data_IF_472177485563
#
_entry.id   IF_472177485563
#
_cell.length_a   1.000
_cell.length_b   1.000
_cell.length_c   1.000
_cell.angle_alpha   90.00
_cell.angle_beta   90.00
_cell.angle_gamma   90.00
#
_symmetry.space_group_name_H-M   'P 1'
#
loop_
_entity.id
_entity.type
_entity.pdbx_description
1 polymer ?
#
# COMPACT_ATOMS: atom_id res chain seq x y z
N UNK A 1 -29.81 34.97 17.03
CA UNK A 1 -29.61 33.42 16.96
C UNK A 1 -29.09 32.78 15.92
N UNK A 2 -28.76 31.86 15.95
CA UNK A 2 -27.71 31.35 14.48
C UNK A 2 -29.09 30.31 14.24
N UNK A 3 -29.73 29.82 13.55
CA UNK A 3 -30.77 29.34 13.44
C UNK A 3 -29.87 27.75 13.16
N UNK A 4 -30.48 26.55 13.31
CA UNK A 4 -30.05 25.26 13.20
C UNK A 4 -29.33 24.90 11.51
N UNK A 5 -29.95 25.72 11.01
CA UNK A 5 -29.53 25.46 9.43
C UNK A 5 -27.87 26.39 9.53
N UNK A 6 -27.72 27.43 9.94
CA UNK A 6 -26.25 27.70 10.38
C UNK A 6 -25.85 26.86 11.07
N UNK A 7 -26.53 26.56 12.07
CA UNK A 7 -25.27 25.70 13.03
C UNK A 7 -24.82 24.11 11.86
N UNK A 8 -25.94 23.72 11.48
CA UNK A 8 -25.04 22.64 10.28
C UNK A 8 -24.44 23.03 9.14
N UNK A 9 -24.17 24.42 9.35
CA UNK A 9 -23.27 24.76 7.57
C UNK A 9 -24.63 24.37 6.92
N UNK A 10 -25.54 24.07 6.59
CA UNK A 10 -26.36 24.02 5.05
C UNK A 10 -26.09 24.38 3.74
N UNK A 11 -25.72 25.37 3.95
CA UNK A 11 -24.97 26.23 2.79
C UNK A 11 -23.72 25.79 2.22
N UNK A 12 -22.96 24.77 2.88
CA UNK A 12 -21.55 24.00 2.68
C UNK A 12 -22.17 22.88 1.84
N UNK A 13 -23.48 22.26 2.19
CA UNK A 13 -23.41 20.68 1.88
C UNK A 13 -24.91 20.74 0.73
N UNK A 14 -25.23 21.92 0.25
CA UNK A 14 -26.53 21.86 -0.74
C UNK A 14 -26.05 23.38 -0.99
N UNK A 15 -26.86 23.37 -2.40
CA UNK A 15 -27.42 24.39 -3.19
C UNK A 15 -28.77 24.51 -3.09
N UNK A 16 -28.49 26.19 -2.38
CA UNK A 16 -30.26 26.46 -2.18
C UNK A 16 -30.35 27.26 -2.90
N UNK A 17 -31.94 27.88 -3.32
CA UNK A 17 -32.41 28.65 -4.21
C UNK A 17 -32.34 30.24 -2.81
N UNK A 18 -32.02 31.21 -3.72
CA UNK A 18 -31.30 32.17 -3.17
C UNK A 18 -32.44 32.77 -2.87
N UNK A 19 -33.99 33.14 -3.17
CA UNK A 19 -35.06 33.45 -3.26
C UNK A 19 -35.80 33.05 -2.03
N UNK A 20 -35.94 31.20 -2.24
CA UNK A 20 -36.95 30.61 -1.67
C UNK A 20 -36.28 29.89 -0.48
N UNK A 21 -35.19 29.72 -0.29
CA UNK A 21 -34.09 28.88 0.34
C UNK A 21 -34.43 27.74 0.52
N UNK A 22 -35.02 26.76 -0.78
CA UNK A 22 -35.63 25.45 -0.64
C UNK A 22 -33.72 25.11 -1.19
N UNK A 23 -33.84 23.62 -0.76
CA UNK A 23 -33.05 22.71 -1.19
C UNK A 23 -32.88 22.69 -2.61
N UNK A 24 -31.86 22.59 -3.98
CA UNK A 24 -32.13 22.12 -4.97
C UNK A 24 -31.36 20.84 -5.30
N UNK A 25 -30.33 21.16 -4.67
CA UNK A 25 -29.84 19.54 -4.88
C UNK A 25 -28.48 19.13 -4.21
N UNK A 26 -27.79 18.48 -3.56
CA UNK A 26 -26.65 18.42 -2.96
C UNK A 26 -25.57 19.08 -3.66
N UNK A 27 -24.95 19.38 -3.64
CA UNK A 27 -23.53 20.16 -3.83
C UNK A 27 -22.83 18.70 -4.19
N UNK A 28 -21.69 18.48 -5.58
CA UNK A 28 -20.96 17.86 -5.58
C UNK A 28 -19.39 18.07 -4.77
N UNK A 29 -19.36 17.79 -3.11
CA UNK A 29 -18.34 18.37 -2.41
C UNK A 29 -17.82 17.38 -2.66
N UNK A 30 -16.11 17.89 -3.11
CA UNK A 30 -14.50 17.87 -3.21
C UNK A 30 -14.52 17.58 -1.84
N UNK A 31 -15.12 18.19 -1.03
CA UNK A 31 -14.66 18.01 0.53
C UNK A 31 -15.23 16.33 1.16
N UNK A 32 -14.33 15.63 0.86
CA UNK A 32 -14.76 14.35 1.65
C UNK A 32 -14.13 15.00 2.98
N UNK A 33 -14.89 15.11 4.45
CA UNK A 33 -14.63 14.69 5.94
C UNK A 33 -14.35 16.35 6.16
N UNK A 34 -15.02 16.86 5.95
CA UNK A 34 -15.30 18.27 6.78
C UNK A 34 -15.92 17.53 8.34
N UNK A 35 -14.90 17.62 9.16
CA UNK A 35 -15.69 17.06 11.12
C UNK A 35 -16.03 18.30 11.98
N UNK A 36 -16.84 18.97 11.16
CA UNK A 36 -17.37 19.38 12.70
C UNK A 36 -17.46 18.39 14.00
N UNK A 37 -17.13 18.34 15.04
CA UNK A 37 -17.94 17.25 15.85
C UNK A 37 -19.47 17.18 15.60
N UNK A 38 -19.74 15.87 15.46
CA UNK A 38 -21.44 15.70 15.08
C UNK A 38 -21.97 16.58 15.39
N UNK A 39 -22.79 17.55 14.47
CA UNK A 39 -23.65 18.47 15.41
C UNK A 39 -24.41 18.39 15.89
N UNK A 40 -24.93 18.99 16.47
CA UNK A 40 -26.34 18.02 17.65
C UNK A 40 -26.58 19.43 17.42
N UNK A 41 -28.38 19.04 18.43
CA UNK A 41 -28.88 20.41 18.67
C UNK A 41 -28.53 21.55 19.69
N UNK A 42 -28.34 22.54 19.63
CA UNK A 42 -27.71 23.86 20.63
C UNK A 42 -27.68 23.82 21.47
N UNK A 43 -28.88 22.85 22.18
CA UNK A 43 -29.61 23.13 23.39
C UNK A 43 -29.39 21.82 24.05
N UNK A 44 -29.66 20.96 23.56
CA UNK A 44 -29.47 19.37 24.27
C UNK A 44 -28.90 18.71 23.97
N UNK A 45 -27.66 18.77 22.98
CA UNK A 45 -26.42 18.48 22.09
C UNK A 45 -27.05 17.15 21.69
N UNK A 46 -28.24 16.54 21.23
CA UNK A 46 -28.88 15.27 20.58
C UNK A 46 -28.73 15.24 19.22
N UNK A 47 -28.17 14.25 18.73
CA UNK A 47 -27.97 14.20 17.44
C UNK A 47 -29.25 14.39 16.42
N UNK A 48 -29.54 15.43 15.39
CA UNK A 48 -30.46 15.73 14.49
C UNK A 48 -30.23 14.69 13.15
N UNK A 49 -29.80 13.77 13.82
CA UNK A 49 -29.84 12.89 12.30
C UNK A 49 -31.03 12.32 12.11
N UNK A 50 -31.79 11.90 12.78
CA UNK A 50 -33.43 11.89 12.07
C UNK A 50 -34.20 12.62 11.45
N UNK A 51 -34.35 13.75 11.46
CA UNK A 51 -34.48 15.19 10.49
C UNK A 51 -33.89 14.84 9.22
N UNK A 52 -34.78 14.39 7.78
CA UNK A 52 -34.55 14.06 6.94
C UNK A 52 -33.29 15.56 5.95
N UNK A 53 -33.62 16.83 6.41
CA UNK A 53 -32.84 17.69 6.12
C UNK A 53 -31.34 17.84 6.47
N UNK A 54 -31.32 17.19 7.71
CA UNK A 54 -29.62 17.01 7.82
C UNK A 54 -29.32 15.41 8.36
N UNK A 55 -30.36 14.54 8.22
CA UNK A 55 -29.50 13.31 8.41
C UNK A 55 -28.29 13.12 7.12
N UNK A 56 -28.18 13.66 5.91
CA UNK A 56 -27.03 13.36 5.23
C UNK A 56 -26.06 14.10 5.33
N UNK A 57 -25.68 15.11 6.08
CA UNK A 57 -24.89 16.00 6.87
C UNK A 57 -24.27 14.63 8.11
N UNK A 58 -24.92 14.44 8.96
CA UNK A 58 -24.62 13.94 9.94
C UNK A 58 -24.36 12.32 9.05
N UNK A 59 -24.80 11.25 8.48
CA UNK A 59 -24.49 10.12 7.72
C UNK A 59 -23.00 10.06 6.93
N UNK A 60 -22.94 11.41 6.46
CA UNK A 60 -22.00 11.70 5.53
C UNK A 60 -20.78 11.61 6.70
N UNK A 61 -20.91 12.31 7.84
CA UNK A 61 -19.43 12.32 8.76
C UNK A 61 -19.55 11.10 9.64
N UNK A 62 -20.48 10.34 9.48
CA UNK A 62 -19.99 9.26 10.21
C UNK A 62 -19.42 8.57 9.39
N UNK A 63 -19.59 8.07 8.21
CA UNK A 63 -18.87 7.81 6.93
C UNK A 63 -17.55 7.54 6.82
N UNK A 64 -17.30 8.53 7.29
CA UNK A 64 -15.92 9.62 6.87
C UNK A 64 -14.92 9.40 8.69
N UNK A 65 -15.98 9.21 9.44
CA UNK A 65 -14.90 8.83 10.89
C UNK A 65 -14.88 7.17 10.68
N UNK A 66 -15.52 6.17 9.99
CA UNK A 66 -15.55 4.99 9.78
C UNK A 66 -14.12 5.00 8.79
N UNK A 67 -14.18 5.45 8.03
CA UNK A 67 -13.03 5.66 6.73
C UNK A 67 -11.92 5.67 7.51
N UNK A 68 -11.80 7.21 7.78
CA UNK A 68 -10.84 7.08 9.47
C UNK A 68 -9.85 6.12 9.75
N UNK A 69 -10.87 5.47 10.58
CA UNK A 69 -10.93 4.23 11.78
C UNK A 69 -10.31 2.92 10.63
N UNK A 70 -10.64 2.64 9.64
CA UNK A 70 -10.39 1.83 8.39
C UNK A 70 -9.07 2.01 8.10
N UNK A 71 -8.67 3.42 7.67
CA UNK A 71 -7.65 3.42 6.61
C UNK A 71 -6.35 3.43 8.07
N UNK A 72 -6.36 4.42 9.16
CA UNK A 72 -5.64 4.07 10.62
C UNK A 72 -5.05 2.55 10.69
N UNK A 73 -6.30 1.29 10.95
CA UNK A 73 -5.66 0.50 11.15
C UNK A 73 -5.36 -0.68 10.04
N UNK A 74 -5.87 -0.52 9.04
CA UNK A 74 -5.48 -1.07 7.63
C UNK A 74 -3.53 -0.69 7.67
N UNK A 75 -3.18 0.72 7.86
CA UNK A 75 -1.81 1.19 7.85
C UNK A 75 -1.24 0.64 8.92
N UNK A 76 -1.67 0.07 10.19
CA UNK A 76 -1.41 -0.39 11.36
C UNK A 76 -0.69 -1.84 11.10
N UNK A 77 -2.03 -2.38 10.35
CA UNK A 77 -1.71 -3.75 9.87
C UNK A 77 -0.60 -3.99 8.88
N UNK A 78 -0.32 -2.87 7.87
CA UNK A 78 0.88 -2.86 6.78
C UNK A 78 1.96 -2.97 7.56
N UNK A 79 2.16 -2.06 8.49
CA UNK A 79 3.46 -1.80 9.31
C UNK A 79 4.06 -3.23 9.91
N UNK A 80 2.76 -3.87 10.21
CA UNK A 80 2.97 -5.04 11.38
C UNK A 80 3.02 -5.95 9.91
N UNK A 81 2.37 -6.42 9.36
CA UNK A 81 2.81 -7.36 7.88
C UNK A 81 4.34 -7.22 7.61
N UNK A 82 4.54 -5.75 7.05
CA UNK A 82 6.18 -5.50 7.05
C UNK A 82 7.21 -5.82 7.70
N UNK A 83 6.96 -6.62 8.86
CA UNK A 83 8.11 -6.66 10.31
C UNK A 83 8.23 -8.34 9.93
N UNK A 84 6.00 -8.76 10.16
CA UNK A 84 6.67 -10.26 10.03
C UNK A 84 7.09 -10.69 8.91
N UNK A 85 6.61 -9.91 7.78
CA UNK A 85 7.48 -10.50 6.12
C UNK A 85 9.44 -10.40 6.53
N UNK A 86 9.80 -9.30 6.73
CA UNK A 86 11.02 -9.40 6.81
C UNK A 86 11.89 -10.52 7.77
N UNK A 87 10.79 -11.19 9.02
CA UNK A 87 11.36 -11.36 9.80
C UNK A 87 11.45 -13.30 9.21
N UNK A 88 10.57 -13.41 8.19
CA UNK A 88 9.55 -14.59 7.47
C UNK A 88 10.95 -15.09 5.90
N UNK A 89 11.63 -13.78 5.46
CA UNK A 89 12.52 -14.15 4.61
C UNK A 89 14.18 -14.44 5.51
N UNK A 90 14.19 -13.92 6.61
CA UNK A 90 15.11 -14.47 7.06
C UNK A 90 15.22 -15.71 7.80
N UNK A 91 14.08 -16.23 8.35
CA UNK A 91 13.87 -17.93 8.80
C UNK A 91 13.67 -18.25 7.75
N UNK A 92 13.65 -17.83 6.43
CA UNK A 92 13.35 -18.73 5.26
C UNK A 92 14.85 -19.11 4.43
N UNK A 93 15.66 -18.15 4.44
CA UNK A 93 17.02 -17.89 4.47
C UNK A 93 17.91 -18.68 4.96
N UNK A 94 17.84 -18.77 6.31
CA UNK A 94 18.30 -19.45 7.68
C UNK A 94 18.04 -21.02 7.45
N UNK A 95 16.83 -21.74 7.48
CA UNK A 95 16.03 -22.63 7.08
C UNK A 95 16.64 -22.98 6.31
N UNK A 96 17.37 -22.59 5.09
CA UNK A 96 17.99 -23.62 3.88
C UNK A 96 19.22 -24.64 4.05
N UNK A 97 19.64 -24.46 5.58
CA UNK A 97 20.72 -25.23 5.93
C UNK A 97 20.15 -26.12 6.30
N UNK A 98 19.03 -26.80 6.32
CA UNK A 98 18.46 -28.10 7.25
C UNK A 98 18.74 -28.80 6.02
N UNK A 99 18.78 -28.51 4.47
CA UNK A 99 18.79 -29.04 3.33
C UNK A 99 20.31 -29.34 2.82
N UNK A 100 20.85 -28.97 3.73
CA UNK A 100 22.60 -28.68 3.03
C UNK A 100 23.09 -29.76 3.69
N UNK A 101 22.94 -30.08 4.76
CA UNK A 101 23.93 -30.86 6.15
C UNK A 101 23.22 -32.26 6.68
N UNK A 102 22.22 -32.65 5.90
CA UNK A 102 22.04 -33.88 5.94
C UNK A 102 21.43 -34.20 4.61
N UNK A 103 22.01 -35.55 3.98
CA UNK A 103 21.80 -36.42 3.10
C UNK A 103 19.96 -37.32 3.31
N UNK A 104 19.33 -36.53 3.16
CA UNK A 104 17.74 -37.42 2.86
C UNK A 104 17.64 -38.91 2.74
N UNK A 105 17.88 -39.96 3.65
CA UNK A 105 18.20 -40.66 3.13
C UNK A 105 16.84 -41.66 2.57
N UNK A 106 15.56 -40.82 2.47
CA UNK A 106 14.55 -41.20 2.02
C UNK A 106 12.96 -39.68 1.65
N UNK A 107 12.78 -40.01 0.42
CA UNK A 107 11.79 -38.78 0.05
C UNK A 107 10.61 -38.56 0.43
N UNK A 108 10.14 -39.38 1.84
CA UNK A 108 9.65 -38.89 2.46
C UNK A 108 9.97 -38.40 3.79
N UNK A 109 10.91 -38.63 3.66
CA UNK A 109 12.07 -37.06 5.04
C UNK A 109 11.99 -36.02 4.98
N UNK A 110 12.36 -35.59 3.43
CA UNK A 110 12.72 -34.88 2.38
C UNK A 110 11.17 -33.73 2.36
N UNK A 111 9.84 -34.40 2.04
CA UNK A 111 8.88 -34.33 2.10
C UNK A 111 8.32 -33.41 3.41
N UNK A 112 8.37 -34.00 4.76
CA UNK A 112 8.31 -34.13 5.81
C UNK A 112 9.17 -32.37 6.36
N UNK A 113 10.08 -32.42 6.00
CA UNK A 113 11.62 -31.01 6.25
C UNK A 113 11.06 -30.51 5.71
N UNK A 114 10.22 -30.35 4.07
CA UNK A 114 9.97 -29.22 3.53
C UNK A 114 8.36 -28.49 4.01
N UNK A 115 7.57 -29.67 4.65
CA UNK A 115 6.65 -28.95 5.10
C UNK A 115 6.46 -28.71 5.90
N UNK A 116 7.60 -29.19 6.85
CA UNK A 116 8.00 -28.04 8.59
C UNK A 116 8.37 -27.04 7.78
N UNK A 117 9.64 -26.33 6.98
CA UNK A 117 10.66 -25.43 6.43
C UNK A 117 9.40 -24.51 6.11
N UNK A 118 8.39 -25.05 5.24
CA UNK A 118 7.16 -23.97 4.45
C UNK A 118 6.15 -23.25 5.14
N UNK A 119 6.09 -24.34 6.92
CA UNK A 119 5.24 -23.94 7.86
C UNK A 119 4.69 -22.12 8.15
N UNK A 120 6.00 -21.62 8.41
CA UNK A 120 5.71 -20.35 8.90
C UNK A 120 5.46 -19.26 7.75
N UNK A 121 5.82 -19.61 6.64
CA UNK A 121 5.33 -18.47 5.47
C UNK A 121 3.98 -19.13 4.86
N UNK A 122 3.64 -19.97 4.56
CA UNK A 122 2.14 -20.37 4.48
C UNK A 122 1.39 -19.55 5.84
N UNK A 123 1.64 -19.87 7.08
CA UNK A 123 1.09 -19.02 8.18
C UNK A 123 1.15 -17.71 7.89
N UNK A 124 1.89 -17.20 7.14
CA UNK A 124 2.25 -15.48 6.41
C UNK A 124 1.60 -15.19 5.76
N UNK A 125 1.63 -15.80 4.61
CA UNK A 125 0.55 -16.44 3.34
C UNK A 125 -1.05 -16.26 3.54
N UNK A 126 -1.24 -17.10 4.83
CA UNK A 126 -2.65 -17.09 5.08
C UNK A 126 -3.15 -15.58 5.87
N UNK A 127 -2.37 -14.83 6.61
CA UNK A 127 -2.07 -13.74 7.61
C UNK A 127 -2.44 -12.60 6.24
N UNK A 128 -1.99 -12.47 5.15
CA UNK A 128 -1.53 -11.86 4.34
C UNK A 128 -3.50 -12.11 3.76
N UNK A 129 -3.41 -12.89 3.07
CA UNK A 129 -5.02 -13.26 2.67
C UNK A 129 -6.27 -12.42 3.60
N UNK A 130 -5.45 -12.72 5.11
CA UNK A 130 -7.24 -12.69 5.93
C UNK A 130 -6.96 -10.66 5.49
N UNK A 131 -6.00 -10.06 5.33
CA UNK A 131 -5.62 -8.47 5.56
C UNK A 131 -6.17 -7.92 4.02
N UNK A 132 -5.72 -9.25 3.24
CA UNK A 132 -6.26 -8.83 1.68
C UNK A 132 -7.68 -8.99 1.66
N UNK A 133 -8.74 -9.67 2.15
CA UNK A 133 -10.29 -9.76 2.72
C UNK A 133 -10.55 -8.57 3.08
N UNK A 134 -9.99 -8.11 4.28
CA UNK A 134 -10.52 -7.16 5.44
C UNK A 134 -10.30 -5.57 4.39
N UNK A 135 -9.62 -5.54 3.34
CA UNK A 135 -9.37 -3.97 3.07
C UNK A 135 -10.36 -4.10 1.43
N UNK A 136 -10.70 -5.63 1.23
CA UNK A 136 -11.42 -5.25 -0.29
C UNK A 136 -12.48 -4.09 -0.37
N UNK A 137 -12.28 -3.44 -1.61
CA UNK A 137 -13.36 -2.44 -1.77
C UNK A 137 -14.96 -2.81 -0.85
N UNK A 138 -15.23 -3.79 -0.94
CA UNK A 138 -16.56 -4.34 -0.59
C UNK A 138 -16.77 -3.88 1.07
N UNK A 139 -15.51 -4.38 1.31
CA UNK A 139 -15.67 -4.40 3.36
C UNK A 139 -15.08 -3.17 3.85
N UNK A 140 -14.86 -1.86 2.55
CA UNK A 140 -14.36 -0.77 2.91
C UNK A 140 -15.84 0.25 3.08
N UNK A 141 -15.81 1.11 4.19
CA UNK A 141 -16.97 2.06 4.70
C UNK A 141 -17.93 2.62 3.35
N UNK A 142 -17.77 3.06 2.46
CA UNK A 142 -17.73 3.56 1.08
C UNK A 142 -18.57 2.05 0.36
N UNK A 143 -17.67 1.23 0.62
CA UNK A 143 -18.24 -0.14 -0.15
C UNK A 143 -19.15 -0.59 0.12
N UNK A 144 -19.64 -0.87 1.47
CA UNK A 144 -20.83 -1.53 2.12
C UNK A 144 -21.92 -0.42 1.90
N UNK A 145 -21.92 0.38 2.31
CA UNK A 145 -22.96 1.84 1.88
C UNK A 145 -22.99 2.00 0.18
N UNK A 146 -22.28 1.72 -0.70
CA UNK A 146 -22.41 0.59 -1.98
C UNK A 146 -23.47 -0.52 -2.01
N UNK A 147 -23.04 -1.44 -1.42
CA UNK A 147 -23.72 -2.67 -1.41
C UNK A 147 -25.00 -2.25 -0.62
N UNK A 148 -25.40 -1.66 0.35
CA UNK A 148 -26.59 -1.90 0.69
C UNK A 148 -27.75 -0.92 -0.06
N UNK A 149 -26.78 0.30 -1.06
CA UNK A 149 -27.73 0.84 -2.17
C UNK A 149 -28.26 0.06 -2.97
N UNK A 150 -27.22 -0.63 -3.65
CA UNK A 150 -27.24 -1.56 -4.89
C UNK A 150 -28.33 -2.36 -4.76
N UNK A 151 -28.36 -3.19 -3.39
CA UNK A 151 -29.35 -4.03 -2.43
C UNK A 151 -30.42 -3.35 -2.55
N UNK A 152 -31.03 -2.00 -1.69
CA UNK A 152 -31.71 -1.37 -1.91
C UNK A 152 -32.73 -0.57 -3.12
N UNK A 153 -31.78 -0.21 -4.38
CA UNK A 153 -32.93 -0.16 -5.68
C UNK A 153 -32.99 -1.24 -6.32
N UNK A 154 -32.51 -2.85 -6.17
CA UNK A 154 -32.60 -3.55 -6.44
C UNK A 154 -34.23 -4.07 -6.04
N UNK A 155 -34.47 -4.05 -4.63
CA UNK A 155 -35.69 -4.57 -4.22
C UNK A 155 -36.79 -3.31 -4.35
N UNK A 156 -36.32 -2.14 -4.93
CA UNK A 156 -37.39 -1.43 -5.12
C UNK A 156 -37.74 -0.82 -7.02
N UNK A 157 -38.56 -1.23 -7.59
CA UNK A 157 -38.62 -1.00 -8.97
C UNK A 157 -38.76 0.66 -9.33
N UNK A 158 -39.02 1.08 -8.84
CA UNK A 158 -39.18 3.04 -8.60
C UNK A 158 -38.32 4.08 -8.13
N UNK A 159 -36.65 3.20 -8.25
CA UNK A 159 -35.98 3.96 -7.80
C UNK A 159 -35.06 3.95 -9.33
N UNK A 160 -35.03 5.50 -9.84
CA UNK A 160 -33.90 5.50 -10.70
C UNK A 160 -32.56 5.04 -10.73
N UNK A 161 -31.76 4.01 -11.75
CA UNK A 161 -29.82 3.60 -11.03
C UNK A 161 -29.58 4.76 -11.15
N UNK A 162 -29.61 6.33 -11.51
CA UNK A 162 -28.89 7.29 -11.48
C UNK A 162 -29.30 8.12 -10.58
N UNK A 163 -30.08 7.73 -9.49
CA UNK A 163 -30.67 8.85 -8.46
C UNK A 163 -29.55 9.09 -7.58
N UNK A 164 -28.08 8.05 -7.54
CA UNK A 164 -27.06 8.40 -6.02
C UNK A 164 -25.76 7.64 -7.42
N UNK A 165 -24.74 7.76 -7.47
CA UNK A 165 -23.78 8.14 -8.10
C UNK A 165 -22.78 8.33 -6.92
N UNK A 166 -22.30 7.14 -6.50
CA UNK A 166 -21.06 6.63 -5.58
C UNK A 166 -19.99 7.29 -6.40
N UNK A 167 -18.98 8.42 -5.55
CA UNK A 167 -17.89 8.76 -6.04
C UNK A 167 -16.75 7.12 -5.90
N UNK A 168 -16.51 6.44 -6.85
CA UNK A 168 -15.52 5.10 -6.70
C UNK A 168 -14.12 5.73 -6.25
N UNK A 169 -13.56 6.98 -6.44
CA UNK A 169 -12.44 7.47 -6.24
C UNK A 169 -12.08 7.99 -4.17
N UNK A 170 -13.31 7.31 -3.40
CA UNK A 170 -13.16 7.36 -2.40
C UNK A 170 -12.42 6.16 -1.69
N UNK A 171 -13.04 5.55 -2.41
CA UNK A 171 -12.40 4.24 -2.50
C UNK A 171 -10.83 3.79 -2.00
N UNK A 172 -10.22 3.25 -1.17
CA UNK A 172 -9.10 2.88 -0.75
C UNK A 172 -8.87 1.55 -1.34
N UNK A 173 -8.29 1.37 -2.73
CA UNK A 173 -8.26 0.98 -3.64
C UNK A 173 -6.43 0.16 -3.16
N UNK A 174 -5.90 1.35 -2.53
CA UNK A 174 -4.55 1.24 -2.40
C UNK A 174 -3.75 0.24 -1.48
N UNK A 175 -4.79 -0.10 -0.61
CA UNK A 175 -4.43 -1.21 0.47
C UNK A 175 -4.20 -2.69 0.03
N UNK A 176 -5.45 -3.16 -1.20
CA UNK A 176 -5.99 -4.30 -2.00
C UNK A 176 -4.54 -4.44 -2.42
N UNK A 177 -3.84 -3.27 -3.56
CA UNK A 177 -2.66 -3.45 -3.95
C UNK A 177 -1.02 -3.45 -3.31
N UNK A 178 -1.41 -3.27 -2.40
CA UNK A 178 -0.03 -3.38 -1.21
C UNK A 178 -0.10 -4.63 -0.80
N UNK A 179 -1.59 -5.54 -0.25
CA UNK A 179 -1.51 -6.83 -0.13
C UNK A 179 -1.20 -7.35 -1.33
N UNK A 180 -1.01 -7.67 -2.35
CA UNK A 180 -0.98 -8.31 -3.36
C UNK A 180 0.72 -8.15 -3.63
N UNK A 181 1.30 -6.65 -3.62
CA UNK A 181 2.48 -6.58 -3.52
C UNK A 181 3.34 -7.05 -2.08
N UNK A 182 2.86 -7.28 -1.37
CA UNK A 182 3.62 -8.13 0.06
C UNK A 182 3.20 -9.72 -0.39
N UNK A 183 2.55 -10.15 -1.16
CA UNK A 183 2.06 -11.72 -1.24
C UNK A 183 3.03 -11.99 -2.52
N UNK A 184 3.38 -10.84 -3.31
CA UNK A 184 4.44 -11.16 -4.26
C UNK A 184 5.99 -11.24 -3.61
N UNK A 185 6.51 -11.07 -2.91
CA UNK A 185 7.57 -10.10 -1.99
C UNK A 185 7.47 -11.55 -0.96
N UNK A 186 6.60 -12.62 -0.67
CA UNK A 186 6.82 -13.68 0.00
C UNK A 186 6.95 -14.77 -0.58
N UNK A 187 6.22 -14.66 -1.71
CA UNK A 187 6.75 -15.86 -2.63
C UNK A 187 7.80 -15.66 -3.46
N UNK A 188 8.21 -14.65 -3.74
CA UNK A 188 9.59 -14.50 -4.44
C UNK A 188 10.76 -14.88 -3.44
N UNK A 189 10.27 -15.06 -2.03
CA UNK A 189 11.32 -15.31 -1.18
C UNK A 189 11.49 -16.75 -0.83
N UNK A 190 9.96 -17.19 -0.81
CA UNK A 190 9.80 -18.94 -1.00
C UNK A 190 10.49 -19.41 -1.96
N UNK A 191 10.24 -18.78 -3.77
CA UNK A 191 10.33 -19.57 -4.26
C UNK A 191 11.88 -19.80 -4.93
N UNK A 192 12.89 -18.46 -4.26
CA UNK A 192 14.12 -18.32 -5.13
C UNK A 192 14.94 -19.14 -3.49
N UNK A 193 13.98 -19.73 -2.55
CA UNK A 193 14.89 -20.25 -1.26
C UNK A 193 14.84 -22.01 -1.97
N UNK A 194 13.20 -22.06 -2.08
CA UNK A 194 13.18 -23.38 -2.80
C UNK A 194 14.22 -23.83 -4.05
N UNK A 195 14.79 -23.10 -4.90
CA UNK A 195 15.87 -22.56 -6.05
C UNK A 195 16.95 -22.84 -5.52
N UNK A 196 16.95 -22.69 -4.56
CA UNK A 196 18.56 -22.35 -3.46
C UNK A 196 18.87 -23.80 -3.25
N UNK A 197 17.70 -24.64 -2.45
CA UNK A 197 17.80 -26.04 -2.03
C UNK A 197 17.72 -27.12 -3.09
N UNK A 198 16.89 -26.77 -4.41
CA UNK A 198 17.13 -27.45 -5.34
C UNK A 198 18.29 -27.81 -5.91
N UNK A 199 19.06 -26.31 -6.09
CA UNK A 199 20.55 -26.44 -6.64
C UNK A 199 21.71 -26.95 -5.63
N UNK A 200 21.48 -27.16 -4.34
CA UNK A 200 21.60 -27.84 -3.55
C UNK A 200 22.33 -29.17 -4.01
N UNK A 201 23.45 -29.66 -3.58
CA UNK A 201 24.19 -31.24 -4.69
C UNK A 201 23.92 -31.84 -3.73
N UNK A 202 23.54 -32.36 -2.65
CA UNK A 202 23.10 -33.40 -1.75
C UNK A 202 21.93 -33.81 -2.32
N UNK A 203 20.74 -32.77 -3.01
CA UNK A 203 19.93 -33.19 -3.54
C UNK A 203 19.29 -34.23 -4.46
N UNK A 204 18.81 -35.37 -4.67
CA UNK A 204 18.68 -36.25 -5.45
C UNK A 204 17.69 -36.06 -6.50
N UNK A 205 17.98 -36.17 -7.87
CA UNK A 205 17.41 -35.51 -8.84
C UNK A 205 16.20 -35.77 -9.76
N UNK A 206 15.28 -37.04 -9.26
CA UNK A 206 13.77 -36.96 -8.82
C UNK A 206 12.86 -35.59 -7.92
N UNK A 207 13.79 -35.72 -6.87
CA UNK A 207 13.35 -34.40 -5.40
C UNK A 207 13.65 -33.67 -6.13
N UNK A 208 15.02 -32.57 -7.34
CA UNK A 208 15.32 -31.87 -7.69
C UNK A 208 14.27 -31.59 -8.70
N UNK A 209 13.76 -32.49 -9.63
CA UNK A 209 12.61 -32.46 -10.80
C UNK A 209 11.53 -32.10 -10.28
N UNK A 210 11.14 -32.52 -8.84
CA UNK A 210 9.98 -31.84 -8.95
C UNK A 210 9.96 -30.90 -8.31
N UNK A 211 10.39 -30.60 -6.98
CA UNK A 211 10.55 -28.79 -7.09
C UNK A 211 11.13 -28.28 -8.10
N UNK A 212 11.68 -28.22 -9.37
CA UNK A 212 11.80 -26.84 -10.27
C UNK A 212 10.68 -27.25 -11.13
N UNK A 213 10.07 -28.44 -11.01
CA UNK A 213 8.52 -28.00 -11.94
C UNK A 213 7.60 -27.04 -10.99
N UNK A 214 7.75 -27.41 -9.99
CA UNK A 214 6.79 -26.55 -8.90
C UNK A 214 6.88 -25.18 -8.66
N UNK A 215 8.46 -25.12 -8.93
CA UNK A 215 9.00 -23.59 -9.22
C UNK A 215 8.14 -23.10 -10.54
N UNK A 216 8.66 -23.45 -11.53
CA UNK A 216 8.65 -22.99 -12.59
C UNK A 216 6.90 -22.78 -12.58
N UNK A 217 5.68 -23.92 -11.96
CA UNK A 217 4.33 -23.57 -12.67
C UNK A 217 3.91 -22.61 -11.45
N UNK A 218 4.59 -22.62 -10.50
CA UNK A 218 3.97 -21.13 -9.51
C UNK A 218 5.01 -19.89 -9.37
N UNK A 219 5.63 -20.10 -10.58
CA UNK A 219 6.74 -18.65 -10.58
C UNK A 219 5.57 -18.01 -12.66
N UNK A 220 4.97 -18.78 -13.23
CA UNK A 220 4.23 -18.66 -14.25
C UNK A 220 2.95 -17.91 -13.50
N UNK A 221 1.81 -18.37 -12.74
CA UNK A 221 0.93 -18.12 -12.21
C UNK A 221 1.26 -16.44 -11.05
N UNK A 222 2.31 -16.41 -10.90
CA UNK A 222 2.69 -15.40 -10.18
C UNK A 222 3.35 -14.13 -11.05
N UNK A 223 3.61 -14.56 -11.90
CA UNK A 223 3.85 -13.51 -13.16
C UNK A 223 2.72 -13.07 -13.67
N UNK A 224 1.78 -13.21 -14.02
CA UNK A 224 -0.06 -13.23 -14.30
C UNK A 224 -0.45 -12.15 -13.51
N UNK A 225 -0.50 -12.68 -11.96
CA UNK A 225 -0.53 -11.90 -10.75
C UNK A 225 0.05 -10.20 -10.58
N UNK A 226 1.35 -9.78 -11.01
CA UNK A 226 2.03 -9.15 -11.07
C UNK A 226 1.87 -8.26 -12.49
N UNK A 227 1.40 -8.83 -13.71
CA UNK A 227 1.21 -8.38 -14.94
C UNK A 227 -0.77 -7.73 -14.51
N UNK A 228 -1.27 -8.14 -13.46
CA UNK A 228 -2.55 -7.82 -13.24
C UNK A 228 -2.12 -6.40 -12.14
N UNK A 229 -1.10 -6.41 -11.71
CA UNK A 229 -1.05 -5.38 -10.66
C UNK A 229 -0.51 -4.44 -10.94
N UNK A 230 0.33 -4.28 -12.01
CA UNK A 230 1.01 -3.77 -12.98
C UNK A 230 -0.08 -2.58 -13.72
N UNK A 231 -0.88 -2.98 -14.20
CA UNK A 231 -1.95 -2.60 -15.11
C UNK A 231 -3.70 -1.92 -14.09
N UNK A 232 -3.39 -2.49 -12.78
CA UNK A 232 -4.60 -1.68 -11.76
C UNK A 232 -3.93 -1.05 -10.66
N UNK A 233 -2.14 -0.82 -10.44
CA UNK A 233 -1.83 0.16 -10.46
C UNK A 233 -1.69 1.60 -11.07
N UNK A 234 -1.27 1.18 -12.40
CA UNK A 234 -1.07 2.45 -13.46
C UNK A 234 -2.85 2.92 -13.80
N UNK A 235 -3.59 2.20 -13.86
CA UNK A 235 -5.26 2.77 -13.80
C UNK A 235 -5.17 3.62 -12.33
N UNK A 236 -4.72 3.00 -11.14
CA UNK A 236 -5.33 3.68 -9.89
C UNK A 236 -4.11 4.95 -9.56
N UNK A 237 -2.67 4.96 -10.57
CA UNK A 237 -2.04 6.20 -10.71
C UNK A 237 -1.23 6.06 -9.41
N UNK A 238 -1.15 4.96 -8.75
CA UNK A 238 0.14 4.29 -7.64
C UNK A 238 1.27 3.85 -8.15
N UNK A 239 2.64 4.71 -8.59
CA UNK A 239 3.68 4.43 -9.04
C UNK A 239 4.74 3.26 -8.24
N UNK A 240 4.41 3.53 -6.72
CA UNK A 240 4.86 2.25 -6.18
C UNK A 240 4.81 0.90 -6.12
N UNK A 241 3.65 0.58 -6.26
CA UNK A 241 2.73 -0.76 -6.73
C UNK A 241 3.53 -1.21 -8.27
N UNK A 242 3.69 -0.35 -8.83
CA UNK A 242 4.24 -0.49 -10.57
C UNK A 242 5.54 -1.05 -10.37
N UNK A 243 6.23 -0.37 -9.63
CA UNK A 243 7.53 -0.61 -10.07
C UNK A 243 7.81 -2.34 -8.76
N UNK A 244 7.41 -2.44 -8.07
CA UNK A 244 7.34 -3.45 -7.15
C UNK A 244 6.50 -4.38 -7.98
N UNK A 245 5.57 -4.91 -8.80
CA UNK A 245 4.79 -5.39 -9.59
C UNK A 245 5.83 -6.29 -10.72
N UNK A 246 6.82 -4.92 -11.46
CA UNK A 246 7.70 -5.39 -12.55
C UNK A 246 8.70 -5.57 -12.23
N UNK A 247 9.36 -5.72 -10.56
CA UNK A 247 10.95 -6.25 -10.15
C UNK A 247 10.31 -7.52 -9.35
N UNK A 248 9.11 -7.72 -9.56
CA UNK A 248 8.95 -9.44 -9.10
C UNK A 248 8.66 -9.91 -10.61
N UNK A 249 8.14 -9.59 -11.49
CA UNK A 249 7.76 -9.59 -12.93
C UNK A 249 9.01 -10.66 -13.58
N UNK A 250 10.36 -9.80 -13.69
CA UNK A 250 11.46 -9.97 -14.22
C UNK A 250 11.80 -10.89 -12.99
N UNK A 251 12.20 -11.17 -11.58
CA UNK A 251 12.61 -11.59 -10.79
C UNK A 251 11.65 -13.26 -10.65
N UNK A 252 10.79 -13.37 -10.91
CA UNK A 252 10.00 -14.92 -11.67
C UNK A 252 9.99 -15.38 -13.02
N UNK A 253 10.04 -14.23 -13.59
CA UNK A 253 10.47 -14.71 -15.59
C UNK A 253 11.88 -15.31 -15.30
N UNK A 254 12.77 -14.94 -14.78
CA UNK A 254 14.39 -15.44 -14.42
C UNK A 254 13.89 -16.44 -14.19
N UNK A 255 14.06 -17.06 -12.55
CA UNK A 255 13.25 -18.03 -12.03
C UNK A 255 12.93 -19.21 -12.47
N UNK A 256 11.72 -18.77 -13.28
CA UNK A 256 11.30 -19.83 -14.18
C UNK A 256 11.69 -19.92 -15.20
N UNK A 257 12.32 -19.25 -15.94
CA UNK A 257 13.34 -19.44 -17.40
C UNK A 257 14.15 -20.58 -16.66
N UNK A 258 15.20 -20.20 -16.12
CA UNK A 258 16.35 -20.78 -15.19
C UNK A 258 15.36 -22.25 -15.01
N UNK A 259 14.62 -22.82 -13.96
CA UNK A 259 14.25 -23.98 -13.99
C UNK A 259 13.77 -24.57 -15.24
N UNK A 260 13.43 -23.99 -15.87
CA UNK A 260 13.02 -25.01 -17.15
C UNK A 260 13.75 -25.18 -18.40
N UNK A 261 14.80 -24.46 -18.17
CA UNK A 261 16.05 -25.00 -19.01
C UNK A 261 16.72 -26.07 -18.31
N UNK A 262 17.06 -26.06 -16.93
CA UNK A 262 17.65 -27.17 -16.34
C UNK A 262 17.02 -28.13 -16.42
N UNK A 263 15.12 -28.61 -16.74
CA UNK A 263 14.39 -29.13 -16.70
C UNK A 263 14.83 -29.98 -18.75
N UNK A 264 14.84 -28.78 -18.92
CA UNK A 264 15.00 -29.21 -20.90
C UNK A 264 16.31 -29.74 -21.25
N UNK A 265 17.72 -29.89 -20.31
CA UNK A 265 18.71 -30.75 -21.39
C UNK A 265 18.60 -31.51 -21.44
N UNK A 266 17.67 -32.48 -22.19
CA UNK A 266 17.03 -33.58 -22.73
C UNK A 266 17.66 -33.39 -24.50
N UNK A 267 17.16 -32.56 -25.04
CA UNK A 267 17.20 -32.57 -26.35
C UNK A 267 18.18 -31.41 -27.62
N UNK A 268 18.92 -31.42 -28.12
CA UNK A 268 19.50 -30.43 -29.11
C UNK A 268 18.72 -29.89 -29.95
N UNK A 269 17.45 -30.16 -30.44
CA UNK A 269 16.87 -29.36 -31.39
C UNK A 269 15.68 -28.46 -30.81
N UNK A 270 15.87 -28.53 -29.70
CA UNK A 270 15.10 -27.19 -28.75
C UNK A 270 15.76 -26.19 -27.91
N UNK A 271 17.15 -25.95 -28.57
CA UNK A 271 18.17 -25.20 -27.78
C UNK A 271 18.15 -23.73 -28.56
N UNK A 272 17.84 -23.44 -29.83
CA UNK A 272 18.04 -22.88 -30.70
C UNK A 272 16.48 -21.85 -30.43
N UNK A 273 15.72 -22.34 -30.73
CA UNK A 273 14.23 -21.66 -30.07
C UNK A 273 14.34 -21.01 -28.66
N UNK A 274 14.69 -21.89 -27.93
CA UNK A 274 14.67 -21.41 -26.24
C UNK A 274 15.89 -20.35 -26.44
N UNK A 275 16.56 -20.30 -26.81
CA UNK A 275 17.45 -19.29 -26.79
C UNK A 275 16.90 -18.15 -27.66
N UNK A 276 16.87 -17.41 -28.53
CA UNK A 276 15.84 -16.36 -28.81
C UNK A 276 15.09 -16.16 -28.34
N UNK A 277 13.94 -16.84 -27.79
CA UNK A 277 12.85 -16.83 -26.88
C UNK A 277 13.52 -16.31 -25.51
N UNK A 278 14.87 -16.76 -24.95
CA UNK A 278 15.14 -16.42 -23.71
C UNK A 278 15.53 -14.96 -24.30
N UNK A 279 16.13 -14.67 -24.93
CA UNK A 279 16.87 -13.13 -25.10
C UNK A 279 15.90 -12.73 -25.54
N UNK A 280 15.05 -12.53 -26.10
CA UNK A 280 13.37 -11.58 -25.71
C UNK A 280 13.17 -11.37 -24.82
N UNK A 281 12.76 -12.38 -24.01
CA UNK A 281 12.10 -12.35 -22.59
C UNK A 281 13.34 -11.78 -21.92
N UNK A 282 14.40 -11.54 -21.75
CA UNK A 282 15.61 -10.64 -21.04
C UNK A 282 15.80 -9.31 -21.27
N UNK A 283 15.11 -9.46 -22.94
CA UNK A 283 15.10 -7.81 -23.23
C UNK A 283 14.10 -6.92 -22.89
N UNK A 284 12.99 -7.78 -23.25
CA UNK A 284 11.55 -6.99 -22.58
C UNK A 284 11.05 -6.60 -20.86
N UNK A 285 12.03 -7.76 -20.07
CA UNK A 285 12.33 -7.67 -18.59
C UNK A 285 13.38 -6.06 -18.26
N UNK A 286 14.26 -5.88 -19.02
CA UNK A 286 15.41 -4.99 -19.10
C UNK A 286 14.80 -3.69 -19.19
N UNK A 287 13.58 -3.97 -20.40
CA UNK A 287 12.82 -2.09 -21.04
C UNK A 287 11.80 -1.93 -19.87
N UNK A 288 11.02 -3.22 -19.21
CA UNK A 288 10.09 -2.85 -18.31
C UNK A 288 11.19 -2.73 -16.70
N UNK A 289 12.45 -2.75 -16.65
CA UNK A 289 13.46 -2.09 -14.84
C UNK A 289 13.90 -0.75 -15.65
N UNK A 290 14.28 -0.58 -16.91
CA UNK A 290 14.77 0.58 -17.48
C UNK A 290 13.34 1.64 -16.81
N UNK A 291 12.39 1.02 -17.64
CA UNK A 291 11.00 2.21 -17.00
C UNK A 291 10.82 1.87 -15.63
N UNK A 292 11.18 1.51 -14.92
CA UNK A 292 11.38 1.53 -13.25
C UNK A 292 12.13 2.85 -13.00
N UNK A 293 13.23 2.66 -13.41
CA UNK A 293 14.65 3.58 -13.34
C UNK A 293 13.86 5.28 -13.58
N UNK A 294 13.28 5.39 -14.25
CA UNK A 294 12.08 6.29 -14.45
C UNK A 294 11.35 6.47 -13.95
N UNK A 295 10.51 5.75 -12.96
CA UNK A 295 9.92 6.42 -12.39
C UNK A 295 10.33 6.62 -10.73
N UNK A 296 11.45 5.72 -10.32
CA UNK A 296 12.40 6.12 -9.59
C UNK A 296 12.97 7.50 -9.36
N UNK A 297 13.33 7.84 -10.58
CA UNK A 297 13.74 9.58 -10.93
C UNK A 297 12.68 11.04 -11.43
N UNK A 298 11.53 10.41 -11.54
CA UNK A 298 10.38 10.94 -11.62
C UNK A 298 10.33 11.45 -10.03
N UNK A 299 10.37 10.32 -9.09
CA UNK A 299 9.49 10.32 -7.87
C UNK A 299 10.81 9.68 -7.12
N UNK A 300 11.91 10.22 -6.61
CA UNK A 300 13.03 10.41 -5.97
C UNK A 300 12.49 10.22 -4.60
N UNK A 301 12.12 11.02 -3.46
CA UNK A 301 11.76 10.81 -2.20
C UNK A 301 10.64 9.39 -2.21
N UNK A 302 9.47 8.87 -2.73
CA UNK A 302 8.86 7.60 -2.66
C UNK A 302 9.12 6.53 -2.77
N UNK A 303 10.01 6.49 -4.04
CA UNK A 303 10.41 5.33 -4.66
C UNK A 303 11.69 5.61 -4.55
N UNK A 304 12.77 5.90 -3.99
CA UNK A 304 14.23 6.47 -3.99
C UNK A 304 14.39 4.89 -3.54
N UNK A 305 14.01 4.20 -2.49
CA UNK A 305 14.34 2.83 -1.71
C UNK A 305 13.99 1.30 -2.70
N UNK A 306 13.59 1.68 -3.96
CA UNK A 306 13.72 0.31 -4.78
C UNK A 306 15.04 0.80 -5.43
N UNK A 307 15.71 1.49 -5.23
CA UNK A 307 17.09 1.62 -6.98
C UNK A 307 17.83 0.19 -6.40
N UNK A 308 17.84 -0.09 -5.08
CA UNK A 308 18.51 -1.09 -4.91
C UNK A 308 17.86 -2.74 -5.53
N UNK A 309 16.78 -2.54 -5.27
CA UNK A 309 16.05 -3.62 -5.75
C UNK A 309 15.66 -4.02 -7.26
N UNK A 310 15.76 -2.59 -8.43
CA UNK A 310 15.64 -2.79 -9.41
C UNK A 310 16.99 -2.85 -10.14
N UNK A 311 18.06 -2.30 -9.27
CA UNK A 311 19.59 -3.26 -9.95
C UNK A 311 19.84 -4.89 -9.33
N UNK A 312 19.49 -4.80 -8.33
CA UNK A 312 19.47 -6.64 -7.92
C UNK A 312 18.75 -7.46 -9.03
N UNK A 313 17.55 -6.97 -9.64
CA UNK A 313 16.73 -7.63 -10.55
C UNK A 313 17.26 -7.27 -12.11
N UNK A 314 17.69 -6.45 -12.58
CA UNK A 314 18.85 -6.56 -13.72
C UNK A 314 19.50 -7.72 -13.63
N UNK A 315 20.40 -7.23 -12.59
CA UNK A 315 21.60 -8.65 -12.14
C UNK A 315 21.28 -9.32 -12.70
N UNK A 316 20.50 -10.27 -11.98
CA UNK A 316 19.71 -11.37 -12.61
C UNK A 316 19.08 -11.46 -13.70
N UNK A 317 18.54 -10.65 -14.57
CA UNK A 317 17.88 -10.64 -15.58
C UNK A 317 19.14 -10.45 -16.75
N UNK A 318 20.25 -10.41 -16.53
CA UNK A 318 21.41 -9.90 -16.96
C UNK A 318 22.27 -11.45 -16.96
N UNK A 319 21.91 -12.25 -15.88
CA UNK A 319 22.74 -14.01 -15.63
C UNK A 319 23.61 -13.84 -14.55
N UNK A 320 23.53 -12.97 -13.27
CA UNK A 320 23.83 -13.26 -12.06
C UNK A 320 22.96 -14.61 -11.61
N UNK A 321 23.93 -15.17 -10.80
CA UNK A 321 23.62 -16.38 -10.45
C UNK A 321 23.44 -16.20 -8.58
N UNK A 322 23.55 -15.09 -8.21
CA UNK A 322 23.39 -15.21 -6.90
C UNK A 322 22.20 -14.12 -6.83
N UNK A 323 21.42 -14.05 -5.43
CA UNK A 323 20.30 -13.00 -5.53
C UNK A 323 20.21 -13.02 -4.20
N UNK A 324 20.59 -11.63 -3.81
CA UNK A 324 20.63 -11.44 -1.74
C UNK A 324 19.41 -10.46 -1.91
N UNK A 325 18.75 -10.83 -0.70
CA UNK A 325 17.35 -10.28 0.00
C UNK A 325 17.62 -8.63 0.23
N UNK A 326 16.93 -7.67 -0.09
CA UNK A 326 17.37 -5.94 0.23
C UNK A 326 16.76 -6.48 1.82
N UNK A 327 17.71 -5.48 2.27
CA UNK A 327 17.18 -5.52 4.03
C UNK A 327 15.76 -5.04 3.86
N UNK A 328 14.84 -5.13 4.91
CA UNK A 328 13.27 -5.29 5.63
C UNK A 328 13.41 -3.48 5.79
N UNK A 329 14.74 -3.04 6.09
CA UNK A 329 14.71 -1.63 6.85
C UNK A 329 14.19 -0.44 6.21
N UNK A 330 14.73 -0.16 5.17
CA UNK A 330 14.21 1.35 4.58
C UNK A 330 12.29 0.66 3.83
N UNK A 331 12.30 -0.61 3.84
CA UNK A 331 10.85 -0.64 3.21
C UNK A 331 10.05 -0.20 4.72
N UNK A 332 10.33 -0.95 5.96
CA UNK A 332 9.87 -0.34 7.31
C UNK A 332 10.06 0.81 7.88
N UNK A 333 10.63 1.65 7.52
CA UNK A 333 11.17 2.66 7.20
C UNK A 333 9.93 3.68 6.86
N UNK A 334 9.82 3.51 5.67
CA UNK A 334 8.23 4.31 4.90
C UNK A 334 7.59 3.60 5.85
N UNK A 335 7.03 2.75 5.97
CA UNK A 335 5.91 1.86 6.68
C UNK A 335 5.79 2.75 7.78
N UNK A 336 6.67 2.54 8.33
CA UNK A 336 6.86 3.30 9.69
C UNK A 336 6.18 4.76 9.84
N UNK A 337 7.15 5.39 8.65
CA UNK A 337 6.74 6.80 8.73
C UNK A 337 5.43 6.66 7.89
N UNK A 338 4.57 6.03 7.40
CA UNK A 338 3.17 6.21 6.73
C UNK A 338 2.30 5.52 8.04
N UNK A 339 2.82 5.06 8.91
CA UNK A 339 1.71 4.57 10.24
C UNK A 339 1.85 5.91 10.95
N UNK A 340 3.24 6.58 11.33
CA UNK A 340 3.47 7.35 11.82
C UNK A 340 3.20 8.88 11.49
N UNK A 341 2.43 8.97 10.16
CA UNK A 341 1.72 9.66 9.36
C UNK A 341 0.64 10.16 9.81
N UNK A 342 0.19 8.89 10.56
CA UNK A 342 -1.52 8.48 10.90
C UNK A 342 -1.32 8.92 12.39
N UNK A 343 -0.15 9.03 13.23
CA UNK A 343 -0.08 9.39 14.90
C UNK A 343 0.76 10.87 14.92
N UNK A 344 0.30 11.57 16.30
CA UNK A 344 0.58 13.15 16.80
C UNK A 344 -0.74 14.02 16.35
N UNK A 345 0.12 15.25 16.70
CA UNK A 345 -1.09 16.72 16.67
C UNK A 345 -1.54 17.54 15.49
N UNK A 346 -0.37 16.95 14.25
CA UNK A 346 -0.41 18.29 12.88
C UNK A 346 -1.93 18.08 12.17
N UNK A 347 -2.06 18.96 11.59
CA UNK A 347 -3.20 19.11 10.55
C UNK A 347 -3.15 18.00 8.97
N UNK A 348 -4.69 17.65 9.06
CA UNK A 348 -4.85 16.57 7.99
C UNK A 348 -5.38 17.50 6.47
N UNK A 349 -5.27 16.78 5.42
CA UNK A 349 -5.32 17.31 3.81
C UNK A 349 -5.54 15.94 3.34
N UNK A 350 -6.17 16.06 2.07
CA UNK A 350 -6.62 14.99 1.19
C UNK A 350 -5.93 15.58 -0.19
N UNK A 351 -5.04 14.65 -0.64
CA UNK A 351 -4.23 14.98 -2.18
C UNK A 351 -5.37 15.36 -2.86
N UNK A 352 -4.93 15.89 -4.43
CA UNK A 352 -6.20 15.66 -5.66
C UNK A 352 -6.49 14.62 -5.75
N UNK A 353 -6.32 13.31 -5.32
CA UNK A 353 -6.66 11.70 -5.98
C UNK A 353 -7.31 11.16 -4.70
N UNK A 354 -7.11 12.04 -3.50
CA UNK A 354 -8.24 11.42 -2.25
C UNK A 354 -7.43 11.32 -1.38
N UNK A 355 -6.49 10.76 -0.95
CA UNK A 355 -5.60 10.07 -0.22
C UNK A 355 -5.37 10.79 0.88
N UNK A 356 -5.74 10.58 2.45
CA UNK A 356 -5.39 11.07 3.73
C UNK A 356 -4.26 11.23 3.85
N UNK A 357 -3.80 12.65 4.20
CA UNK A 357 -2.27 12.99 4.20
C UNK A 357 -2.33 13.81 5.20
N UNK A 358 -1.67 13.51 6.50
CA UNK A 358 -1.34 14.87 7.61
C UNK A 358 0.12 15.19 7.26
N UNK A 359 0.50 16.78 7.97
CA UNK A 359 1.97 17.26 7.65
C UNK A 359 2.39 17.43 9.42
N UNK A 360 3.45 16.41 9.56
CA UNK A 360 3.94 16.66 10.59
C UNK A 360 4.07 18.58 11.10
N UNK A 361 3.46 18.70 12.40
CA UNK A 361 3.97 19.78 12.93
C UNK A 361 5.67 20.30 12.45
N UNK A 362 6.00 21.59 12.51
CA UNK A 362 7.08 22.14 12.28
C UNK A 362 8.44 21.02 12.95
N UNK A 363 8.80 19.83 11.98
CA UNK A 363 10.78 19.63 12.57
C UNK A 363 11.06 20.59 11.66
N UNK A 364 12.14 21.62 12.11
CA UNK A 364 13.35 22.68 11.12
C UNK A 364 13.71 21.92 9.91
N UNK A 365 14.09 22.45 8.62
CA UNK A 365 14.28 21.81 7.80
C UNK A 365 15.50 21.21 7.51
N UNK A 366 15.02 20.31 7.09
CA UNK A 366 16.62 18.64 6.50
C UNK A 366 17.77 19.02 6.25
N UNK A 367 18.08 20.22 6.54
CA UNK A 367 19.42 20.71 5.72
C UNK A 367 20.81 20.81 7.42
N UNK A 368 20.71 19.87 8.18
CA UNK A 368 21.67 19.27 9.48
C UNK A 368 21.73 18.01 9.71
N UNK A 369 21.24 17.08 9.11
CA UNK A 369 21.61 15.82 9.18
C UNK A 369 22.60 15.15 8.34
N UNK A 370 24.01 15.93 8.98
CA UNK A 370 25.53 15.50 7.96
C UNK A 370 26.49 15.91 8.71
N UNK A 371 26.11 16.03 10.09
CA UNK A 371 27.44 17.09 10.96
C UNK A 371 27.70 16.24 12.03
N UNK A 372 26.86 15.27 12.59
CA UNK A 372 26.38 14.82 13.75
C UNK A 372 26.48 13.05 13.98
N UNK A 373 27.21 12.10 13.40
CA UNK A 373 28.17 11.32 13.31
C UNK A 373 29.42 11.04 13.83
N UNK A 374 29.96 12.34 14.18
CA UNK A 374 31.59 12.57 15.09
C UNK A 374 31.84 12.91 16.03
N UNK A 375 31.57 12.38 17.37
CA UNK A 375 31.89 12.74 18.77
C UNK A 375 30.91 12.78 19.74
N UNK A 376 30.29 12.16 20.43
CA UNK A 376 30.44 12.13 22.04
C UNK A 376 29.30 11.12 22.48
N UNK A 377 29.54 10.75 23.87
CA UNK A 377 29.00 9.69 24.85
C UNK A 377 28.03 9.94 25.31
N UNK A 378 27.25 8.54 25.90
CA UNK A 378 26.04 8.64 26.73
C UNK A 378 25.97 9.99 27.92
N UNK A 379 25.10 9.67 28.32
CA UNK A 379 24.65 10.43 29.58
C UNK A 379 24.55 12.33 29.07
N UNK A 380 23.41 12.77 29.14
CA UNK A 380 22.56 13.21 30.20
C UNK A 380 21.00 14.14 29.94
N UNK A 381 20.22 13.87 30.13
CA UNK A 381 19.02 14.88 31.06
C UNK A 381 18.28 15.50 30.10
N UNK A 382 16.94 15.41 30.08
CA UNK A 382 15.96 15.99 29.79
C UNK A 382 15.89 17.74 30.42
N UNK A 383 15.44 18.66 29.57
CA UNK A 383 14.96 19.54 30.07
C UNK A 383 13.87 20.30 29.15
N UNK A 384 12.81 20.47 29.42
CA UNK A 384 11.50 20.93 28.84
C UNK A 384 11.79 22.62 28.46
N UNK A 385 11.52 22.64 27.70
CA UNK A 385 10.82 24.03 26.91
C UNK A 385 10.03 24.43 26.07
N UNK A 386 8.94 24.45 26.30
CA UNK A 386 7.57 24.23 25.22
C UNK A 386 7.29 25.87 25.17
N UNK A 387 7.85 26.64 23.91
CA UNK A 387 7.22 28.22 23.51
C UNK A 387 6.58 27.89 22.18
N UNK A 388 5.34 28.13 22.43
CA UNK A 388 4.09 28.04 21.51
C UNK A 388 4.24 29.50 20.43
N UNK A 389 5.36 28.84 19.37
CA UNK A 389 5.23 29.78 18.34
C UNK A 389 3.65 29.78 17.60
N UNK A 390 2.93 30.75 17.67
CA UNK A 390 1.33 30.64 17.21
C UNK A 390 1.43 29.64 15.74
N UNK A 391 1.02 28.13 15.71
CA UNK A 391 0.71 27.16 14.36
C UNK A 391 -0.14 28.33 13.76
N UNK A 392 -0.16 28.50 12.62
CA UNK A 392 -1.38 29.04 11.78
C UNK A 392 -2.18 28.17 10.95
N UNK A 393 -1.75 26.98 11.56
CA UNK A 393 -2.48 25.76 10.85
C UNK A 393 -2.57 25.30 9.03
N UNK A 394 -1.88 26.51 8.81
CA UNK A 394 -2.03 26.47 7.10
C UNK A 394 -1.07 26.19 6.68
N UNK A 395 -1.05 25.42 5.20
CA UNK A 395 0.27 24.82 4.81
C UNK A 395 1.18 25.85 4.44
N UNK A 396 2.24 26.06 5.13
CA UNK A 396 3.36 26.93 4.36
C UNK A 396 4.69 26.21 3.88
N UNK A 397 4.71 25.51 3.32
CA UNK A 397 5.43 23.88 2.51
C UNK A 397 4.67 23.31 2.10
N UNK A 398 5.26 23.00 0.48
CA UNK A 398 4.64 21.89 0.09
C UNK A 398 5.65 20.71 -0.08
N UNK A 399 4.98 19.69 0.11
CA UNK A 399 5.71 18.06 0.46
C UNK A 399 4.59 17.25 -0.83
N UNK A 400 4.93 15.98 -0.63
CA UNK A 400 4.15 15.08 -1.41
C UNK A 400 3.33 13.79 -1.15
N UNK A 401 2.57 13.23 -1.77
CA UNK A 401 1.54 12.20 -1.05
C UNK A 401 2.28 11.61 -1.02
N UNK A 402 3.07 10.29 -0.20
CA UNK A 402 3.79 9.33 0.67
C UNK A 402 2.43 8.15 -0.94
N UNK A 403 1.31 8.13 -0.89
CA UNK A 403 0.65 7.52 -1.91
C UNK A 403 0.61 7.44 -3.28
N UNK A 404 0.48 8.78 -3.50
CA UNK A 404 0.78 8.84 -5.34
C UNK A 404 1.15 10.15 -5.56
N UNK A 405 2.17 10.55 -5.11
CA UNK A 405 3.27 11.56 -5.60
C UNK A 405 3.01 13.01 -5.35
N UNK A 406 1.54 13.11 -5.66
CA UNK A 406 0.39 13.99 -6.09
C UNK A 406 1.09 15.55 -5.01
N UNK A 407 0.98 16.68 -5.05
CA UNK A 407 1.39 18.32 -4.24
C UNK A 407 0.78 17.77 -3.25
N UNK A 408 1.02 18.00 -2.02
CA UNK A 408 0.29 18.08 -0.58
C UNK A 408 0.66 19.33 -0.11
N UNK A 409 0.07 19.89 1.06
CA UNK A 409 0.25 20.73 1.56
C UNK A 409 0.58 22.23 0.50
N UNK A 410 1.07 23.56 0.36
CA UNK A 410 0.83 24.65 -0.09
C UNK A 410 1.95 25.64 0.91
N UNK A 411 2.04 26.86 -0.48
CA UNK A 411 2.90 27.91 0.33
C UNK A 411 2.06 29.37 0.54
N UNK A 412 2.81 30.16 1.50
CA UNK A 412 1.90 31.33 2.26
C UNK A 412 0.53 30.91 2.57
N UNK A 413 0.61 29.81 3.45
CA UNK A 413 -0.84 29.62 3.85
C UNK A 413 -2.29 29.55 3.05
N UNK A 414 -1.72 29.56 1.92
CA UNK A 414 -2.43 28.52 0.66
C UNK A 414 -2.35 26.95 0.61
N UNK A 415 -3.38 26.14 0.24
CA UNK A 415 -3.01 24.85 -0.39
C UNK A 415 -2.75 24.93 -1.42
N UNK A 416 -1.96 23.66 -2.00
CA UNK A 416 -1.53 23.57 -3.91
C UNK A 416 -3.07 22.89 -4.61
N UNK A 417 -2.89 23.08 -5.73
CA UNK A 417 -4.02 22.92 -6.54
C UNK A 417 -4.62 21.11 -5.97
N UNK A 418 -5.74 21.56 -5.98
CA UNK A 418 -6.76 20.44 -5.59
C UNK A 418 -6.06 19.78 -3.83
N UNK A 419 -5.46 20.45 -3.46
CA UNK A 419 -5.60 19.91 -1.94
C UNK A 419 -6.14 20.46 -0.97
N UNK A 420 -6.99 19.77 0.04
CA UNK A 420 -7.96 20.22 0.66
C UNK A 420 -7.82 19.66 1.83
N UNK A 421 -7.91 20.75 2.90
CA UNK A 421 -8.31 20.85 4.41
C UNK A 421 -9.22 19.66 4.96
N UNK A 422 -8.67 18.64 5.53
CA UNK A 422 -9.46 18.04 6.28
C UNK A 422 -9.92 17.83 7.83
N UNK A 423 -10.39 19.21 8.05
CA UNK A 423 -10.77 20.02 8.87
C UNK A 423 -11.21 19.15 10.23
N UNK A 424 -12.23 18.01 9.73
CA UNK A 424 -12.66 16.60 10.49
C UNK A 424 -11.49 15.96 11.13
N UNK A 425 -10.53 15.78 11.08
CA UNK A 425 -9.40 15.08 11.44
C UNK A 425 -8.65 15.90 12.66
N UNK A 426 -8.78 17.11 12.26
CA UNK A 426 -7.81 18.26 13.20
C UNK A 426 -8.88 18.30 14.44
N UNK A 427 -10.02 18.32 14.42
CA UNK A 427 -10.90 18.29 15.84
C UNK A 427 -10.49 17.33 16.78
N UNK A 428 -10.91 16.41 16.24
CA UNK A 428 -10.42 15.30 16.93
C UNK A 428 -9.27 14.67 17.17
N UNK A 429 -7.93 14.48 17.01
CA UNK A 429 -6.54 14.67 16.83
C UNK A 429 -5.93 15.55 17.11
N UNK A 430 -5.83 16.54 16.92
CA UNK A 430 -5.24 17.80 17.15
C UNK A 430 -5.19 18.32 18.66
N UNK A 431 -5.68 17.44 19.25
CA UNK A 431 -5.52 17.88 20.97
C UNK A 431 -4.37 16.98 21.33
N UNK A 432 -3.57 17.21 21.78
CA UNK A 432 -2.74 16.60 22.97
C UNK A 432 -2.26 18.22 23.60
#
# INVERSE_FOLDING_TARGET
MSSLDGVMELSEHYITDSKTGEILRPKKTSRILSGNALKGCPYCRMPVGEIERYNRIIKRALLDEATRRFVMHANAQCAELVVEIGKGETELERGTSVFTSHEPDEVRDFDTALKTYQLEVHKLLKRIRKFTKFVEKTEQPFGKVNQLFVSAVAKRQDIATDAFELDESVIQTGFQLRAQSFRLRVNWALLWNLDTIACTRSIGSCIRGELRTKISKSARGLMDDCASLITASQTAKLPQHEVEARIYHAQFSMLSLSNTRELGNSTEQHEEVNTAAEIELRKRENESLETCEVLCENYPGSLGYLRNDIEKAKKLVNGGTTYTFVTTDEKREVYRAMASQFSGTGHWYYCRNGHPVRKPPHRYPITLWRSTLNSASANDVVKSTQFTVGECGMPMQEARCPQCEAPVGGLDHDPAPGVHRAEGWDAQFGRD
#
